data_IF_350228217074
#
_entry.id   IF_350228217074
#
_cell.length_a   1.000
_cell.length_b   1.000
_cell.length_c   1.000
_cell.angle_alpha   90.00
_cell.angle_beta   90.00
_cell.angle_gamma   90.00
#
_symmetry.space_group_name_H-M   'P 1'
#
loop_
_entity.id
_entity.type
_entity.pdbx_description
1 polymer ?
#
# COMPACT_ATOMS: atom_id res chain seq x y z
N UNK A 1 11.34 -3.43 14.54
CA UNK A 1 11.78 -2.86 13.10
C UNK A 1 11.81 -4.27 12.72
N UNK A 2 11.25 -5.30 12.68
CA UNK A 2 11.16 -6.67 12.43
C UNK A 2 10.24 -6.45 11.25
N UNK A 3 10.95 -7.42 10.15
CA UNK A 3 10.18 -8.74 9.27
C UNK A 3 9.97 -7.34 7.75
N UNK A 4 10.26 -6.60 7.99
CA UNK A 4 10.17 -5.59 6.53
C UNK A 4 11.21 -6.24 5.36
N UNK A 5 10.44 -6.98 4.32
CA UNK A 5 10.51 -7.76 2.69
C UNK A 5 11.05 -6.72 2.09
N UNK A 6 12.09 -6.65 0.87
CA UNK A 6 12.11 -5.66 0.19
C UNK A 6 11.84 -6.39 -1.35
N UNK A 7 11.28 -5.73 -1.69
CA UNK A 7 10.41 -6.35 -3.01
C UNK A 7 10.84 -5.50 -4.21
N UNK A 8 11.35 -6.00 -5.47
CA UNK A 8 11.06 -5.04 -6.85
C UNK A 8 9.69 -5.29 -7.52
N UNK A 9 9.17 -4.17 -7.79
CA UNK A 9 7.49 -4.59 -7.92
C UNK A 9 8.09 -3.90 -9.65
N UNK A 10 7.30 -4.06 -10.42
CA UNK A 10 7.10 -3.62 -12.08
C UNK A 10 5.65 -3.02 -12.13
N UNK A 11 6.09 -1.43 -12.34
CA UNK A 11 4.11 -0.72 -12.39
C UNK A 11 4.01 -0.35 -13.66
N UNK A 12 3.45 -0.18 -14.51
CA UNK A 12 3.05 0.13 -15.72
C UNK A 12 3.45 1.50 -15.54
N UNK A 13 3.78 2.60 -16.15
CA UNK A 13 4.64 4.22 -15.71
C UNK A 13 3.51 4.93 -15.80
N UNK A 14 2.06 4.46 -16.16
CA UNK A 14 1.05 5.41 -16.01
C UNK A 14 0.36 5.31 -14.97
N UNK A 15 0.67 3.80 -14.02
CA UNK A 15 0.14 3.46 -12.71
C UNK A 15 0.72 4.07 -11.75
N UNK A 16 2.19 3.71 -12.26
CA UNK A 16 3.81 4.93 -11.62
C UNK A 16 3.15 6.32 -10.83
N UNK A 17 3.06 6.77 -12.26
CA UNK A 17 2.74 8.30 -12.17
C UNK A 17 1.52 8.86 -11.47
N UNK A 18 0.49 8.18 -11.56
CA UNK A 18 -0.50 8.31 -10.47
C UNK A 18 -0.35 8.10 -8.87
N UNK A 19 0.16 6.97 -8.88
CA UNK A 19 0.59 6.92 -7.72
C UNK A 19 1.49 7.82 -6.83
N UNK A 20 2.69 8.42 -7.89
CA UNK A 20 3.38 9.38 -7.01
C UNK A 20 2.64 10.80 -6.86
N UNK A 21 1.84 11.19 -7.85
CA UNK A 21 1.14 12.29 -7.37
C UNK A 21 0.36 12.19 -6.30
N UNK A 22 -0.78 10.74 -6.22
CA UNK A 22 -1.43 10.51 -4.81
C UNK A 22 -0.78 10.77 -3.47
N UNK A 23 0.88 10.31 -3.40
CA UNK A 23 1.43 10.26 -2.55
C UNK A 23 2.16 11.40 -2.07
N UNK A 24 1.94 12.50 -3.10
CA UNK A 24 2.41 13.70 -3.36
C UNK A 24 1.30 14.90 -2.17
N UNK A 25 0.17 14.10 -2.75
CA UNK A 25 -1.00 15.12 -1.92
C UNK A 25 -1.07 14.77 -1.14
N UNK A 26 -1.02 13.44 -0.66
CA UNK A 26 -0.98 13.34 0.88
C UNK A 26 0.41 13.47 1.82
N UNK A 27 1.57 13.77 1.23
CA UNK A 27 2.71 14.02 2.07
C UNK A 27 3.29 13.30 2.50
N UNK A 28 3.12 12.19 1.75
CA UNK A 28 3.74 11.08 2.20
C UNK A 28 4.76 10.32 1.28
N UNK A 29 5.40 9.00 1.40
CA UNK A 29 6.43 8.37 0.62
C UNK A 29 5.60 7.43 -0.15
N UNK A 30 5.91 7.38 -1.41
CA UNK A 30 5.32 6.46 -2.53
C UNK A 30 5.56 4.90 -1.61
N UNK A 31 6.03 4.60 -1.11
CA UNK A 31 6.29 3.12 -0.53
C UNK A 31 5.00 2.87 0.24
N UNK A 32 4.73 3.67 1.49
CA UNK A 32 4.08 4.55 2.50
C UNK A 32 2.63 4.33 1.53
N UNK A 33 2.39 5.11 0.76
CA UNK A 33 1.35 5.14 -0.10
C UNK A 33 0.46 3.60 -0.64
N UNK A 34 1.65 2.51 -1.12
CA UNK A 34 1.71 1.55 -1.59
C UNK A 34 1.02 0.75 -0.23
N UNK A 35 1.58 0.73 0.73
CA UNK A 35 1.48 0.09 1.94
C UNK A 35 0.33 0.48 2.47
N UNK A 36 -0.31 2.01 2.59
CA UNK A 36 -1.88 2.21 2.79
C UNK A 36 -2.78 1.51 1.92
N UNK A 37 -2.58 1.54 0.28
CA UNK A 37 -3.33 0.90 -0.70
C UNK A 37 -3.54 -0.54 -0.57
N UNK A 38 -2.75 -1.36 -0.26
CA UNK A 38 -2.74 -2.55 0.24
C UNK A 38 -3.40 -3.04 1.66
N UNK A 39 -2.75 -2.44 2.42
CA UNK A 39 -3.85 -2.23 4.21
C UNK A 39 -5.01 -2.45 3.66
N UNK A 40 -5.36 -1.28 3.17
CA UNK A 40 -7.12 -1.23 2.45
C UNK A 40 -7.82 -2.16 2.02
N UNK A 41 -7.14 -2.61 0.85
CA UNK A 41 -7.81 -3.22 0.27
C UNK A 41 -7.62 -4.92 0.66
N UNK A 42 -6.58 -5.29 1.38
CA UNK A 42 -6.63 -6.35 1.92
C UNK A 42 -7.84 -6.58 3.40
N UNK A 43 -7.78 -5.23 3.72
CA UNK A 43 -8.47 -5.37 5.02
C UNK A 43 -7.69 -5.28 6.02
N UNK A 44 -7.95 -5.40 7.49
CA UNK A 44 -7.59 -5.49 8.94
C UNK A 44 -7.26 -6.65 8.75
N UNK A 45 -5.72 -6.81 9.14
CA UNK A 45 -5.14 -8.26 9.57
C UNK A 45 -5.70 -8.27 11.07
N UNK A 46 -6.67 -9.84 10.81
CA UNK A 46 -7.56 -10.32 11.64
C UNK A 46 -9.13 -9.61 11.18
N UNK A 47 -9.39 -9.73 10.30
CA UNK A 47 -10.83 -10.36 9.98
C UNK A 47 -11.39 -11.52 10.18
N UNK A 48 -11.65 -11.17 11.98
CA UNK A 48 -12.39 -11.85 12.75
C UNK A 48 -13.22 -12.49 12.43
N UNK A 49 -13.50 -13.88 11.78
CA UNK A 49 -14.84 -14.27 11.19
C UNK A 49 -15.63 -14.42 12.26
N UNK A 50 -15.98 -13.52 12.86
CA UNK A 50 -17.47 -13.28 13.59
C UNK A 50 -18.70 -13.76 13.27
N UNK A 51 -18.89 -15.16 12.95
CA UNK A 51 -19.63 -15.66 12.21
C UNK A 51 -19.82 -16.71 13.72
N UNK A 52 -20.05 -16.46 14.80
CA UNK A 52 -21.21 -17.13 15.63
C UNK A 52 -22.35 -16.53 16.90
#
# INVERSE_FOLDING_TARGET
MEDEKRISLRLPTKLHARLVEEARVDRRSLNSEIIYLLEVALGPEGGDDQSH
#
